data_IF_381453879050
#
_entry.id   IF_381453879050
#
_cell.length_a   1.000
_cell.length_b   1.000
_cell.length_c   1.000
_cell.angle_alpha   90.00
_cell.angle_beta   90.00
_cell.angle_gamma   90.00
#
_symmetry.space_group_name_H-M   'P 1'
#
loop_
_entity.id
_entity.type
_entity.pdbx_description
1 polymer ?
#
# COMPACT_ATOMS: atom_id res chain seq x y z
N UNK A 1 -5.59 -3.77 -26.10
CA UNK A 1 -5.54 -3.39 -24.86
C UNK A 1 -4.96 -5.01 -24.48
N UNK A 2 -3.62 -5.26 -24.01
CA UNK A 2 -2.88 -6.30 -23.43
C UNK A 2 -3.42 -6.95 -21.99
N UNK A 3 -4.37 -7.67 -22.17
CA UNK A 3 -5.30 -8.52 -20.95
C UNK A 3 -4.45 -8.84 -19.70
N UNK A 4 -4.06 -8.20 -18.98
CA UNK A 4 -3.43 -8.82 -17.78
C UNK A 4 -4.35 -9.17 -17.31
N UNK A 5 -3.61 -10.80 -16.35
CA UNK A 5 -4.65 -11.29 -15.47
C UNK A 5 -3.56 -10.81 -14.35
N UNK A 6 -3.17 -9.78 -13.23
CA UNK A 6 -2.62 -9.80 -12.26
C UNK A 6 -3.67 -10.88 -11.33
N UNK A 7 -2.67 -10.99 -10.19
CA UNK A 7 -2.92 -11.76 -9.15
C UNK A 7 -3.25 -10.95 -7.88
N UNK A 8 -2.61 -9.96 -7.53
CA UNK A 8 -2.74 -8.89 -6.98
C UNK A 8 -2.54 -7.27 -7.40
N UNK A 9 -3.75 -6.47 -7.56
CA UNK A 9 -3.81 -5.22 -7.56
C UNK A 9 -3.72 -4.25 -6.21
N UNK A 10 -2.49 -3.18 -6.28
CA UNK A 10 -2.97 -2.24 -5.44
C UNK A 10 -3.64 -0.79 -6.04
N UNK A 11 -4.53 -0.05 -5.56
CA UNK A 11 -4.58 0.92 -5.97
C UNK A 11 -4.49 2.37 -4.71
N UNK A 12 -4.39 3.28 -5.06
CA UNK A 12 -4.13 4.72 -4.16
C UNK A 12 -5.10 5.40 -4.42
N UNK A 13 -5.50 6.33 -3.80
CA UNK A 13 -6.37 7.28 -3.99
C UNK A 13 -7.84 6.68 -4.15
N UNK A 14 -7.90 6.21 -4.01
CA UNK A 14 -9.18 5.44 -4.03
C UNK A 14 -10.82 6.36 -3.97
N UNK A 15 -10.88 7.07 -2.90
CA UNK A 15 -11.79 8.57 -1.99
C UNK A 15 -12.69 7.91 -1.96
N UNK A 16 -12.47 6.43 -1.39
CA UNK A 16 -13.45 5.39 -1.20
C UNK A 16 -13.94 6.19 0.43
N UNK A 17 -15.60 5.57 0.84
CA UNK A 17 -16.10 5.99 2.22
C UNK A 17 -16.50 5.03 3.17
N UNK A 18 -16.94 4.98 4.31
CA UNK A 18 -17.78 3.60 4.72
C UNK A 18 -18.91 3.53 4.63
N UNK A 19 -19.38 5.12 3.48
CA UNK A 19 -20.55 5.14 2.98
C UNK A 19 -21.08 3.90 2.00
N UNK A 20 -19.59 3.94 1.48
CA UNK A 20 -19.91 2.69 0.16
C UNK A 20 -19.40 1.38 0.77
N UNK A 21 -20.25 0.23 0.11
CA UNK A 21 -20.36 -0.68 0.53
C UNK A 21 -18.95 -1.49 -0.14
N UNK A 22 -18.70 -2.95 -0.04
CA UNK A 22 -17.59 -3.45 -0.55
C UNK A 22 -17.91 -3.97 -1.86
N UNK A 23 -19.18 -4.55 -1.86
CA UNK A 23 -20.13 -5.24 -2.82
C UNK A 23 -20.15 -4.34 -4.05
N UNK A 24 -20.08 -2.96 -4.06
CA UNK A 24 -19.95 -2.55 -5.29
C UNK A 24 -18.74 -2.02 -5.75
N UNK A 25 -17.45 -2.77 -5.37
CA UNK A 25 -16.14 -2.91 -5.57
C UNK A 25 -15.69 -4.75 -6.14
N UNK A 26 -16.55 -5.16 -5.76
CA UNK A 26 -16.34 -6.74 -6.13
C UNK A 26 -15.74 -7.17 -7.02
N UNK A 27 -14.39 -7.77 -7.60
CA UNK A 27 -14.85 -8.36 -8.93
C UNK A 27 -14.67 -9.97 -8.14
N UNK A 28 -15.53 -10.97 -9.54
CA UNK A 28 -15.60 -11.98 -9.05
C UNK A 28 -14.10 -12.59 -8.99
N UNK A 29 -13.56 -13.69 -8.44
CA UNK A 29 -12.35 -14.30 -8.41
C UNK A 29 -11.27 -13.92 -7.29
N UNK A 30 -11.85 -12.77 -6.69
CA UNK A 30 -11.03 -11.45 -6.01
C UNK A 30 -11.52 -11.33 -5.10
N UNK A 31 -10.50 -11.25 -3.63
CA UNK A 31 -10.65 -10.45 -2.28
C UNK A 31 -10.30 -9.40 -2.15
N UNK A 32 -10.94 -8.54 -1.55
CA UNK A 32 -10.25 -6.94 -1.31
C UNK A 32 -9.99 -6.92 0.22
N UNK A 33 -8.73 -6.09 0.11
CA UNK A 33 -8.71 -5.32 1.60
C UNK A 33 -8.54 -3.71 1.41
N UNK A 34 -9.39 -3.01 2.30
CA UNK A 34 -9.46 -1.77 2.17
C UNK A 34 -9.25 -0.72 3.22
N UNK A 35 -8.73 -0.11 3.45
CA UNK A 35 -8.84 1.41 4.13
C UNK A 35 -9.00 2.58 3.62
N UNK A 36 -9.93 3.13 4.27
CA UNK A 36 -10.46 4.18 3.69
C UNK A 36 -9.98 5.54 4.51
N UNK A 37 -9.82 6.73 4.14
CA UNK A 37 -8.98 7.60 4.93
C UNK A 37 -10.54 8.39 5.79
N UNK A 38 -9.95 8.27 7.11
CA UNK A 38 -11.09 9.22 8.10
C UNK A 38 -10.45 10.92 8.06
N UNK A 39 -11.69 11.46 8.73
CA UNK A 39 -12.20 13.02 8.58
C UNK A 39 -11.20 14.12 7.61
N UNK A 40 -10.80 13.45 6.57
CA UNK A 40 -10.98 14.51 5.28
C UNK A 40 -11.32 14.40 3.94
N UNK A 41 -11.22 15.19 3.03
CA UNK A 41 -11.80 14.26 1.39
C UNK A 41 -10.18 13.59 1.07
N UNK A 42 -10.35 12.65 -0.24
CA UNK A 42 -9.65 12.08 -0.79
C UNK A 42 -8.45 11.14 0.07
N UNK A 43 -8.04 10.37 -0.78
CA UNK A 43 -6.80 9.26 -0.15
C UNK A 43 -7.54 7.70 0.17
N UNK A 44 -6.90 6.68 0.64
CA UNK A 44 -7.43 6.22 1.18
C UNK A 44 -6.72 5.12 0.36
N UNK A 45 -6.89 3.50 0.37
CA UNK A 45 -5.82 2.41 -0.39
C UNK A 45 -6.73 1.39 -0.32
N UNK A 46 -6.75 0.44 -1.71
CA UNK A 46 -7.14 -0.84 -1.61
C UNK A 46 -6.35 -1.46 -2.24
N UNK A 47 -6.20 -2.99 -1.95
CA UNK A 47 -5.67 -4.25 -2.62
C UNK A 47 -6.47 -5.16 -2.73
N UNK A 48 -6.61 -5.73 -4.16
CA UNK A 48 -7.27 -7.07 -4.59
C UNK A 48 -5.95 -7.93 -4.27
N UNK A 49 -6.85 -9.07 -4.32
CA UNK A 49 -5.74 -10.57 -4.20
C UNK A 49 -6.94 -11.76 -4.89
N UNK A 50 -6.17 -12.05 -5.83
CA UNK A 50 -7.10 -13.22 -6.48
C UNK A 50 -7.52 -14.45 -5.57
N UNK A 51 -8.39 -15.16 -5.49
CA UNK A 51 -9.08 -16.22 -4.71
C UNK A 51 -7.95 -17.48 -4.91
N UNK A 52 -7.43 -18.05 -4.34
CA UNK A 52 -6.80 -19.45 -4.20
C UNK A 52 -4.95 -18.49 -3.33
N UNK A 53 -5.05 -17.26 -3.18
CA UNK A 53 -3.96 -16.83 -2.66
C UNK A 53 -4.46 -16.78 -0.87
N UNK A 54 -3.24 -17.59 -0.66
CA UNK A 54 -3.56 -17.44 1.51
C UNK A 54 -2.95 -15.83 2.00
N UNK A 55 -4.43 -15.00 1.78
CA UNK A 55 -3.51 -13.55 2.13
C UNK A 55 -4.52 -13.19 3.49
N UNK A 56 -3.74 -12.69 4.68
CA UNK A 56 -4.09 -12.20 5.53
C UNK A 56 -3.36 -10.97 5.97
N UNK A 57 -4.23 -9.80 6.64
CA UNK A 57 -4.28 -8.55 6.81
C UNK A 57 -3.22 -8.52 8.15
N UNK A 58 -1.83 -7.91 8.29
CA UNK A 58 -1.51 -7.99 9.45
C UNK A 58 -1.93 -6.27 10.20
N UNK A 59 -2.48 -6.45 11.27
CA UNK A 59 -2.43 -5.52 12.48
C UNK A 59 -1.72 -4.61 13.07
N UNK A 60 -0.66 -4.66 12.69
CA UNK A 60 0.57 -4.39 13.31
C UNK A 60 0.08 -2.31 12.52
N UNK A 61 0.72 -1.74 13.66
CA UNK A 61 1.03 -0.58 13.37
C UNK A 61 1.84 0.33 13.18
N UNK A 62 2.05 0.72 11.66
CA UNK A 62 2.78 1.38 11.44
C UNK A 62 2.99 2.82 12.22
N UNK A 63 4.31 3.52 12.57
CA UNK A 63 4.51 4.53 13.32
C UNK A 63 3.90 5.99 12.68
N UNK A 64 4.03 5.91 11.56
CA UNK A 64 3.18 6.57 10.69
C UNK A 64 1.69 6.62 10.51
N UNK A 65 1.21 7.42 10.34
CA UNK A 65 -0.27 7.44 10.63
C UNK A 65 -0.47 7.24 8.95
N UNK A 66 0.37 6.76 8.26
CA UNK A 66 -0.19 6.37 6.93
C UNK A 66 -1.23 5.81 6.38
N UNK A 67 -1.81 6.00 4.92
CA UNK A 67 -3.17 5.39 4.34
C UNK A 67 -2.04 4.04 3.96
N UNK A 68 -2.14 2.92 4.66
CA UNK A 68 -1.37 1.70 4.08
C UNK A 68 -2.00 0.48 4.19
N UNK A 69 -1.80 -0.61 3.55
CA UNK A 69 -2.45 -2.05 3.36
C UNK A 69 -1.05 -2.89 3.78
N UNK A 70 -1.36 -3.80 4.73
CA UNK A 70 -0.31 -4.49 4.95
C UNK A 70 -0.44 -6.33 5.05
N UNK A 71 -0.27 -7.30 3.78
CA UNK A 71 -0.96 -8.38 4.02
C UNK A 71 0.18 -9.13 3.88
N UNK A 72 0.29 -10.14 4.27
CA UNK A 72 1.02 -11.16 4.28
C UNK A 72 0.21 -12.48 3.08
N UNK A 73 1.17 -13.00 2.84
CA UNK A 73 0.92 -14.08 1.51
C UNK A 73 1.62 -15.42 2.10
N UNK A 74 1.05 -16.52 2.01
CA UNK A 74 1.26 -17.65 2.45
C UNK A 74 1.46 -18.59 1.85
N UNK A 75 2.55 -19.45 1.17
CA UNK A 75 2.63 -20.19 0.00
C UNK A 75 3.17 -21.59 0.87
N UNK A 76 2.02 -22.70 1.02
CA UNK A 76 2.81 -24.12 1.33
C UNK A 76 4.46 -24.39 1.82
N UNK A 77 5.32 -24.81 2.44
CA UNK A 77 6.85 -25.01 1.76
C UNK A 77 7.47 -23.92 0.99
N UNK A 78 7.31 -22.76 1.11
CA UNK A 78 7.87 -21.36 1.17
C UNK A 78 7.95 -20.56 1.84
N UNK A 79 9.05 -19.33 1.85
CA UNK A 79 9.36 -18.13 2.39
C UNK A 79 7.85 -17.37 2.81
N UNK A 80 7.09 -16.94 3.44
CA UNK A 80 5.81 -15.78 3.30
C UNK A 80 6.60 -15.01 2.95
N UNK A 81 5.91 -14.05 1.67
CA UNK A 81 5.97 -12.82 1.27
C UNK A 81 4.92 -11.68 2.06
N UNK A 82 5.40 -10.96 2.24
CA UNK A 82 4.67 -9.48 2.99
C UNK A 82 4.88 -8.64 1.75
N UNK A 83 3.45 -7.61 1.39
CA UNK A 83 3.40 -6.89 0.35
C UNK A 83 2.75 -5.65 1.27
N UNK A 84 3.61 -4.67 1.30
CA UNK A 84 2.74 -3.22 2.24
C UNK A 84 2.31 -2.42 0.73
N UNK A 85 1.36 -1.67 0.65
CA UNK A 85 0.68 -1.27 -0.38
C UNK A 85 0.66 0.22 0.61
N UNK A 86 1.35 1.49 0.44
CA UNK A 86 1.15 3.07 0.89
C UNK A 86 0.48 3.90 -0.45
N UNK A 87 0.08 4.70 0.61
CA UNK A 87 -0.15 6.15 -0.07
C UNK A 87 0.05 7.20 1.14
N UNK A 88 1.36 7.92 0.66
CA UNK A 88 1.91 9.22 0.98
C UNK A 88 0.71 10.16 0.30
N UNK A 89 0.06 11.08 1.32
CA UNK A 89 -0.26 12.30 0.64
C UNK A 89 0.37 13.17 0.68
N UNK A 90 0.43 14.09 -0.29
CA UNK A 90 0.99 15.56 -0.63
C UNK A 90 0.65 16.29 0.71
N UNK A 91 1.82 16.53 1.75
CA UNK A 91 2.02 17.26 3.08
C UNK A 91 3.12 17.95 3.00
N UNK A 92 3.08 19.05 3.54
CA UNK A 92 4.06 19.60 4.28
C UNK A 92 4.60 19.39 5.89
N UNK A 93 4.70 17.84 5.89
CA UNK A 93 5.22 17.50 6.99
C UNK A 93 6.39 16.82 7.45
N UNK A 94 7.45 16.96 7.44
CA UNK A 94 8.74 16.25 8.13
C UNK A 94 8.82 15.86 8.69
N UNK A 95 8.11 15.78 9.87
CA UNK A 95 8.00 14.68 11.03
C UNK A 95 7.26 13.40 10.43
N UNK A 96 6.22 13.30 9.70
CA UNK A 96 5.04 12.37 9.29
C UNK A 96 6.52 11.67 7.69
N UNK A 97 7.01 12.32 7.54
CA UNK A 97 7.92 11.97 6.39
C UNK A 97 9.09 10.88 7.27
N UNK A 98 9.99 11.69 8.24
CA UNK A 98 10.68 10.95 8.81
C UNK A 98 10.13 9.36 9.21
N UNK A 99 8.87 9.78 10.16
CA UNK A 99 8.38 8.26 10.41
C UNK A 99 7.73 7.02 9.08
N UNK A 100 7.53 8.05 8.00
CA UNK A 100 7.27 7.29 7.15
C UNK A 100 8.49 5.92 6.44
N UNK A 101 9.81 7.09 6.18
CA UNK A 101 10.75 6.83 6.03
C UNK A 101 11.39 5.38 7.30
N UNK A 102 11.43 5.68 8.33
CA UNK A 102 11.74 4.61 9.32
C UNK A 102 11.25 3.86 9.01
N UNK A 103 9.03 3.52 9.14
CA UNK A 103 8.64 2.67 9.03
C UNK A 103 9.03 1.79 7.47
N UNK A 104 9.12 2.36 6.77
CA UNK A 104 9.73 1.46 5.46
C UNK A 104 10.86 0.80 5.14
N UNK A 105 12.25 1.97 5.85
CA UNK A 105 13.53 0.93 6.46
C UNK A 105 13.22 -0.22 7.43
N UNK A 106 12.17 -0.17 8.35
CA UNK A 106 12.37 -1.48 9.56
C UNK A 106 11.50 -2.39 8.18
N UNK A 107 10.28 -1.91 7.51
CA UNK A 107 9.51 -3.10 6.54
C UNK A 107 10.53 -3.54 5.52
N UNK A 108 11.38 -2.91 4.89
CA UNK A 108 12.07 -3.64 3.57
C UNK A 108 13.14 -4.07 4.78
N UNK A 109 14.05 -4.16 5.99
CA UNK A 109 14.81 -4.98 6.48
C UNK A 109 14.65 -6.26 6.42
N UNK A 110 13.07 -7.03 6.72
CA UNK A 110 12.57 -7.91 6.08
C UNK A 110 13.17 -9.19 4.96
N UNK A 111 12.77 -10.29 5.26
CA UNK A 111 13.39 -11.16 4.24
C UNK A 111 12.74 -11.18 2.90
N UNK A 112 11.10 -11.12 2.59
CA UNK A 112 10.35 -11.61 1.53
C UNK A 112 9.46 -10.38 1.89
N UNK A 113 9.61 -8.87 0.82
CA UNK A 113 8.85 -7.96 1.24
C UNK A 113 8.96 -7.57 -0.46
N UNK A 114 7.92 -6.73 -0.55
CA UNK A 114 7.18 -5.58 -1.43
C UNK A 114 6.75 -4.51 -0.95
N UNK A 115 7.27 -3.65 -1.29
CA UNK A 115 6.53 -2.14 -0.77
C UNK A 115 6.07 -1.14 -2.45
N UNK A 116 4.78 -1.06 -2.69
CA UNK A 116 4.13 -0.32 -3.29
C UNK A 116 3.05 0.47 -3.24
N UNK A 117 2.80 1.18 -4.16
CA UNK A 117 1.76 2.25 -4.00
C UNK A 117 2.07 3.65 -4.17
N UNK A 118 2.25 4.72 -3.97
CA UNK A 118 2.05 5.92 -4.48
C UNK A 118 2.69 7.06 -2.94
N UNK A 119 4.00 7.31 -3.41
CA UNK A 119 4.76 7.75 -2.36
C UNK A 119 4.79 9.57 -2.38
N UNK A 120 4.17 10.37 -3.54
CA UNK A 120 3.77 11.60 -3.74
C UNK A 120 5.41 12.19 -3.59
N UNK A 121 6.64 11.77 -4.57
CA UNK A 121 7.71 12.01 -3.99
C UNK A 121 8.23 12.77 -5.79
N UNK A 122 7.79 13.61 -6.16
CA UNK A 122 7.88 14.63 -7.51
C UNK A 122 9.37 14.84 -7.85
N UNK A 123 10.13 15.02 -6.35
CA UNK A 123 11.51 15.40 -6.83
C UNK A 123 12.32 14.41 -7.12
N UNK A 124 12.05 13.04 -6.51
CA UNK A 124 12.95 11.95 -6.92
C UNK A 124 13.83 12.15 -8.78
N UNK A 125 14.62 12.05 -9.38
CA UNK A 125 14.82 11.87 -10.10
C UNK A 125 15.09 10.25 -10.43
N UNK A 126 13.93 9.87 -10.85
CA UNK A 126 14.23 7.78 -10.86
C UNK A 126 15.27 7.30 -12.12
N UNK A 127 15.74 8.46 -13.21
CA UNK A 127 16.66 7.87 -13.95
C UNK A 127 17.69 7.98 -13.26
N UNK A 128 18.20 8.96 -12.28
CA UNK A 128 19.46 9.17 -11.68
C UNK A 128 19.66 8.47 -10.11
N UNK A 129 18.11 7.71 -9.95
CA UNK A 129 17.83 7.56 -8.77
C UNK A 129 18.54 8.65 -7.84
N UNK A 130 18.15 9.93 -7.58
CA UNK A 130 18.78 11.07 -7.09
C UNK A 130 17.37 11.80 -6.48
N UNK A 131 17.24 12.35 -5.21
CA UNK A 131 16.66 13.53 -5.08
C UNK A 131 17.29 14.89 -4.97
N UNK A 132 17.02 16.20 -4.92
CA UNK A 132 17.63 17.26 -4.68
C UNK A 132 17.30 17.07 -2.88
N UNK A 133 18.36 17.35 -2.15
CA UNK A 133 18.17 17.45 -1.00
C UNK A 133 17.94 18.59 0.12
N UNK A 134 17.16 18.61 0.58
CA UNK A 134 15.92 19.66 1.00
C UNK A 134 17.38 20.70 1.61
N UNK A 135 17.41 21.68 1.40
CA UNK A 135 17.87 22.87 1.91
C UNK A 135 17.16 23.13 3.83
#
# INVERSE_FOLDING_TARGET
MCQTSPDIISITETWLTAKVDDREFAIPGIQLFRKNRTGRHGGGVLTYVRYGLLASEKKEKLACETEAIWLIFRTPGSQELEILTVYRPPRNDTQSDSRLIDDLESFASRSEVMITGDFNAPNIDWNLSSAPGSE
#
